data_IF_053328879609
#
_entry.id   IF_053328879609
#
_cell.length_a   1.000
_cell.length_b   1.000
_cell.length_c   1.000
_cell.angle_alpha   90.00
_cell.angle_beta   90.00
_cell.angle_gamma   90.00
#
_symmetry.space_group_name_H-M   'P 1'
#
loop_
_entity.id
_entity.type
_entity.pdbx_description
1 polymer ?
#
# COMPACT_ATOMS: atom_id res chain seq x y z
N UNK A 1 5.71 3.50 34.78
CA UNK A 1 5.27 3.40 33.30
C UNK A 1 3.76 3.20 33.26
N UNK A 2 3.00 4.51 32.84
CA UNK A 2 1.78 4.19 32.77
C UNK A 2 1.51 3.60 31.14
N UNK A 3 1.49 1.92 30.88
CA UNK A 3 0.75 1.88 29.19
C UNK A 3 -0.49 1.90 29.38
N UNK A 4 -0.69 3.23 28.62
CA UNK A 4 -2.60 3.82 28.02
C UNK A 4 -2.65 2.96 27.03
N UNK A 5 -3.26 1.61 27.49
CA UNK A 5 -4.49 0.52 26.45
C UNK A 5 -5.61 1.45 26.11
N UNK A 6 -5.84 1.13 24.60
CA UNK A 6 -6.90 1.36 23.50
C UNK A 6 -7.31 0.43 23.26
N UNK A 7 -8.93 0.12 23.53
CA UNK A 7 -9.76 -0.76 23.12
C UNK A 7 -10.31 -0.58 22.00
N UNK A 8 -9.47 -1.46 20.78
CA UNK A 8 -9.94 -1.22 19.48
C UNK A 8 -10.34 -2.18 18.86
N UNK A 9 -11.78 -2.04 18.38
CA UNK A 9 -12.50 -3.11 17.44
C UNK A 9 -12.04 -3.44 16.59
N UNK A 10 -11.40 -4.67 16.36
CA UNK A 10 -11.11 -5.45 14.58
C UNK A 10 -12.26 -5.80 14.46
N UNK A 11 -13.28 -5.39 13.99
CA UNK A 11 -14.61 -6.91 13.23
C UNK A 11 -14.50 -6.68 11.76
N UNK A 12 -14.09 -7.42 11.03
CA UNK A 12 -13.90 -8.36 10.07
C UNK A 12 -14.24 -7.39 8.74
N UNK A 13 -13.47 -7.14 7.77
CA UNK A 13 -13.21 -6.82 6.07
C UNK A 13 -13.18 -5.43 6.57
N UNK A 14 -12.76 -4.78 7.69
CA UNK A 14 -12.78 -3.16 7.46
C UNK A 14 -10.97 -3.22 7.69
N UNK A 15 -10.22 -2.23 6.98
CA UNK A 15 -8.83 -2.10 7.50
C UNK A 15 -8.77 -1.66 8.71
N UNK A 16 -7.59 -2.45 9.28
CA UNK A 16 -6.89 -2.03 10.84
C UNK A 16 -6.75 -1.09 10.42
N UNK A 17 -6.84 -0.27 11.65
CA UNK A 17 -6.59 1.46 11.80
C UNK A 17 -6.06 1.75 13.32
N UNK A 18 -4.85 2.02 13.83
CA UNK A 18 -4.77 2.19 14.92
C UNK A 18 -5.27 3.70 15.53
N UNK A 19 -5.79 4.14 16.08
CA UNK A 19 -6.37 5.47 16.10
C UNK A 19 -6.71 5.96 17.74
N UNK A 20 -6.61 7.09 18.29
CA UNK A 20 -6.74 7.57 19.29
C UNK A 20 -8.14 7.21 19.57
N UNK A 21 -8.66 7.52 21.24
CA UNK A 21 -10.36 7.68 21.39
C UNK A 21 -11.26 8.72 20.23
N UNK A 22 -10.40 9.57 20.61
CA UNK A 22 -10.69 11.15 19.75
C UNK A 22 -11.39 10.76 18.01
N UNK A 23 -9.82 10.20 17.70
CA UNK A 23 -10.10 10.43 16.50
C UNK A 23 -10.75 9.00 15.96
N UNK A 24 -11.24 7.94 16.60
CA UNK A 24 -12.23 6.84 16.43
C UNK A 24 -13.27 7.44 16.81
N UNK A 25 -13.74 8.33 17.44
CA UNK A 25 -15.38 8.97 17.54
C UNK A 25 -15.33 9.65 15.97
N UNK A 26 -14.29 10.25 15.56
CA UNK A 26 -14.87 10.93 14.61
C UNK A 26 -14.91 10.42 13.54
N UNK A 27 -14.14 9.73 13.29
CA UNK A 27 -14.39 8.72 12.28
C UNK A 27 -15.37 7.81 11.90
N UNK A 28 -16.66 7.15 13.25
CA UNK A 28 -17.55 6.67 13.15
C UNK A 28 -18.38 7.41 13.01
N UNK A 29 -18.65 8.83 13.36
CA UNK A 29 -19.16 10.32 13.17
C UNK A 29 -19.53 10.56 11.58
N UNK A 30 -18.27 10.42 11.00
CA UNK A 30 -17.97 10.43 9.54
C UNK A 30 -18.53 9.47 8.10
N UNK A 31 -18.19 8.58 9.16
CA UNK A 31 -18.87 6.92 8.33
C UNK A 31 -20.29 6.69 8.24
N UNK A 32 -21.01 7.23 9.57
CA UNK A 32 -22.31 7.09 10.02
C UNK A 32 -23.19 7.81 9.15
N UNK A 33 -22.68 9.23 8.71
CA UNK A 33 -22.71 10.05 7.47
C UNK A 33 -22.41 10.27 6.14
N UNK A 34 -20.83 9.99 5.93
CA UNK A 34 -20.79 10.17 4.03
C UNK A 34 -20.76 9.04 3.90
N UNK A 35 -20.51 8.74 2.74
CA UNK A 35 -20.28 7.51 1.47
C UNK A 35 -18.73 7.74 1.60
N UNK A 36 -18.37 6.15 1.46
CA UNK A 36 -17.20 6.13 1.10
C UNK A 36 -16.53 6.34 -0.29
N UNK A 37 -15.75 7.12 -0.48
CA UNK A 37 -14.60 7.12 -1.90
C UNK A 37 -15.12 6.40 -2.96
N UNK A 38 -14.88 5.26 -2.43
CA UNK A 38 -15.40 3.79 -3.03
C UNK A 38 -16.70 3.66 -3.95
N UNK A 39 -17.88 4.23 -3.38
CA UNK A 39 -19.05 4.07 -3.51
C UNK A 39 -19.78 5.42 -4.15
N UNK A 40 -18.54 6.41 -4.49
CA UNK A 40 -18.94 7.62 -5.52
C UNK A 40 -19.12 7.16 -6.72
N UNK A 41 -19.66 8.37 -7.39
CA UNK A 41 -19.99 7.72 -8.79
C UNK A 41 -19.13 8.76 -9.46
N UNK A 42 -17.73 8.55 -9.25
CA UNK A 42 -16.71 9.63 -9.85
C UNK A 42 -15.99 8.59 -10.62
N UNK A 43 -15.26 9.01 -11.87
CA UNK A 43 -14.23 8.03 -12.17
C UNK A 43 -12.70 8.57 -11.80
N UNK A 44 -12.31 7.57 -10.69
CA UNK A 44 -10.48 7.90 -10.39
C UNK A 44 -9.72 8.01 -11.64
N UNK A 45 -9.46 9.05 -12.49
CA UNK A 45 -8.41 8.82 -13.59
C UNK A 45 -7.33 8.82 -13.40
N UNK A 46 -6.87 9.78 -12.39
CA UNK A 46 -5.18 9.91 -11.97
C UNK A 46 -5.18 9.14 -10.73
N UNK A 47 -3.72 7.85 -10.67
CA UNK A 47 -3.32 6.83 -9.99
C UNK A 47 -3.74 6.00 -10.65
N UNK A 48 -5.07 5.78 -10.65
CA UNK A 48 -5.21 4.47 -11.50
C UNK A 48 -4.32 4.11 -13.01
N UNK A 49 -4.98 5.07 -13.64
CA UNK A 49 -4.60 5.28 -14.99
C UNK A 49 -2.74 5.15 -14.90
N UNK A 50 -1.67 5.86 -14.22
CA UNK A 50 -0.42 6.18 -13.96
C UNK A 50 0.03 4.83 -12.93
N UNK A 51 -0.64 3.88 -12.50
CA UNK A 51 0.02 3.27 -11.33
C UNK A 51 -0.04 1.58 -11.85
N UNK A 52 -1.30 1.57 -12.86
CA UNK A 52 -1.70 0.44 -13.94
C UNK A 52 -0.97 0.96 -14.96
N UNK A 53 -0.26 1.66 -15.44
CA UNK A 53 0.72 2.04 -16.82
C UNK A 53 1.54 0.38 -16.65
N UNK A 54 1.48 -0.11 -17.72
CA UNK A 54 2.39 -1.17 -17.77
C UNK A 54 3.87 -0.56 -18.46
N UNK A 55 4.28 0.41 -18.60
CA UNK A 55 5.62 1.36 -17.63
C UNK A 55 6.32 0.77 -16.61
N UNK A 56 5.68 0.86 -15.55
CA UNK A 56 5.73 0.37 -14.08
C UNK A 56 5.53 -1.39 -13.65
N UNK A 57 4.91 -1.83 -14.93
CA UNK A 57 4.39 -3.31 -14.24
C UNK A 57 5.62 -4.45 -15.59
N UNK A 58 6.68 -4.39 -14.47
CA UNK A 58 8.16 -5.39 -15.29
C UNK A 58 7.46 -6.65 -14.94
N UNK A 59 7.84 -7.43 -15.46
CA UNK A 59 8.15 -8.95 -14.97
C UNK A 59 9.19 -9.68 -15.03
N UNK A 60 9.19 -10.61 -14.00
CA UNK A 60 10.40 -11.54 -13.34
C UNK A 60 11.57 -11.69 -14.80
N UNK A 61 11.15 -11.73 -16.06
CA UNK A 61 12.15 -12.05 -16.78
C UNK A 61 12.60 -11.19 -16.95
N UNK A 62 11.61 -9.30 -17.17
CA UNK A 62 12.97 -8.47 -17.03
C UNK A 62 13.73 -7.61 -16.22
N UNK A 63 13.00 -7.87 -15.20
CA UNK A 63 13.92 -7.56 -14.05
C UNK A 63 15.18 -8.49 -13.66
N UNK A 64 15.15 -9.63 -14.92
CA UNK A 64 16.51 -10.51 -14.73
C UNK A 64 17.76 -9.71 -15.87
N UNK A 65 17.45 -9.38 -16.16
CA UNK A 65 17.57 -8.79 -17.74
C UNK A 65 18.23 -7.47 -17.52
N UNK A 66 17.30 -6.47 -16.23
CA UNK A 66 17.87 -5.33 -16.06
C UNK A 66 19.13 -5.64 -15.17
N UNK A 67 18.93 -6.19 -13.87
CA UNK A 67 20.32 -6.47 -13.31
C UNK A 67 21.02 -7.63 -14.05
N UNK A 68 20.92 -8.28 -14.56
CA UNK A 68 22.26 -8.57 -15.99
C UNK A 68 22.83 -7.76 -16.01
N UNK A 69 22.31 -6.63 -16.70
CA UNK A 69 22.95 -5.97 -17.32
C UNK A 69 23.67 -4.50 -16.52
N UNK A 70 23.62 -4.26 -15.27
CA UNK A 70 24.39 -3.54 -14.24
C UNK A 70 25.66 -3.58 -14.49
N UNK A 71 26.52 -3.16 -14.70
CA UNK A 71 27.87 -2.51 -14.50
C UNK A 71 28.67 -3.06 -13.44
N UNK A 72 27.83 -3.07 -12.09
CA UNK A 72 28.94 -2.92 -11.14
C UNK A 72 27.85 -3.58 -9.67
N UNK A 73 28.05 -3.65 -8.73
CA UNK A 73 27.68 -4.65 -7.61
C UNK A 73 26.79 -3.52 -7.04
N UNK A 74 27.15 -2.47 -6.96
CA UNK A 74 26.79 -1.14 -6.57
C UNK A 74 25.59 -0.37 -7.19
N UNK A 75 25.73 -0.99 -8.45
CA UNK A 75 24.38 -0.59 -9.17
C UNK A 75 23.48 -1.54 -8.93
N UNK A 76 23.79 -2.99 -9.53
CA UNK A 76 23.05 -3.99 -9.14
C UNK A 76 22.00 -3.70 -7.74
N UNK A 77 22.42 -4.08 -7.17
CA UNK A 77 21.87 -4.04 -5.46
C UNK A 77 21.06 -2.50 -5.59
N UNK A 78 21.47 -1.06 -5.52
CA UNK A 78 20.33 -0.12 -5.91
C UNK A 78 19.48 -0.14 -6.81
N UNK A 79 19.89 -1.15 -7.78
CA UNK A 79 18.31 -1.52 -9.13
C UNK A 79 17.64 -2.58 -8.61
N UNK A 80 18.01 -3.45 -7.60
CA UNK A 80 17.02 -4.32 -7.47
C UNK A 80 16.33 -4.00 -5.95
N UNK A 81 16.81 -3.21 -5.24
CA UNK A 81 15.97 -2.22 -4.22
C UNK A 81 14.95 -1.65 -4.49
N UNK A 82 14.90 -0.48 -5.88
CA UNK A 82 14.39 0.39 -6.88
C UNK A 82 13.19 -1.22 -7.38
N UNK A 83 13.60 -1.51 -8.12
CA UNK A 83 12.33 -2.64 -8.60
C UNK A 83 12.17 -3.83 -7.76
N UNK A 84 10.91 -3.42 -7.10
CA UNK A 84 10.59 -3.79 -5.74
C UNK A 84 9.42 -5.07 -6.30
N UNK A 85 9.67 -6.87 -5.46
CA UNK A 85 8.92 -7.60 -6.48
C UNK A 85 7.24 -7.26 -5.70
N UNK A 86 6.41 -7.73 -6.62
CA UNK A 86 4.97 -7.73 -6.21
C UNK A 86 4.59 -8.54 -5.11
N UNK A 87 5.05 -9.15 -4.41
CA UNK A 87 4.91 -10.35 -3.04
C UNK A 87 4.44 -9.48 -2.02
N UNK A 88 3.14 -9.10 -2.37
CA UNK A 88 2.44 -8.27 -0.96
C UNK A 88 1.62 -9.36 -0.28
N UNK A 89 2.32 -9.67 1.11
CA UNK A 89 2.88 -8.70 2.22
C UNK A 89 4.69 -9.45 2.04
N UNK A 90 5.65 -8.18 2.11
CA UNK A 90 7.51 -8.46 1.89
C UNK A 90 7.62 -9.79 2.74
N UNK A 91 7.03 -10.03 3.45
CA UNK A 91 7.73 -11.03 4.61
C UNK A 91 6.83 -12.62 4.63
N UNK A 92 6.35 -12.66 3.32
CA UNK A 92 5.58 -14.38 3.52
C UNK A 92 6.36 -14.82 2.57
N UNK A 93 7.12 -15.67 3.39
CA UNK A 93 8.15 -16.71 3.07
C UNK A 93 7.44 -18.25 1.98
#
# INVERSE_FOLDING_TARGET
MQQQGVKCNFADSIPWVILSPIEQSIRRKIESIGTPLKDWDINIYRGVLTGYNDAFIISTEKRDEILANCQTEGERVRTAELIRPNTWPPNVA
#
